data_IF_989901312674
#
_entry.id   IF_989901312674
#
_cell.length_a   1.000
_cell.length_b   1.000
_cell.length_c   1.000
_cell.angle_alpha   90.00
_cell.angle_beta   90.00
_cell.angle_gamma   90.00
#
_symmetry.space_group_name_H-M   'P 1'
#
loop_
_entity.id
_entity.type
_entity.pdbx_description
1 polymer ?
#
# COMPACT_ATOMS: atom_id res chain seq x y z
N UNK A 1 -12.66 23.58 -14.69
CA UNK A 1 -12.23 23.64 -16.31
C UNK A 1 -11.24 24.59 -16.43
N UNK A 2 -10.39 24.49 -17.08
CA UNK A 2 -9.51 25.70 -17.57
C UNK A 2 -7.68 25.49 -16.77
N UNK A 3 -7.44 25.31 -17.37
CA UNK A 3 -5.57 24.88 -17.35
C UNK A 3 -4.98 23.62 -16.66
N UNK A 4 -5.27 22.73 -17.31
CA UNK A 4 -4.02 21.66 -18.11
C UNK A 4 -4.11 21.47 -19.22
N UNK A 5 -3.26 22.16 -19.59
CA UNK A 5 -2.90 21.74 -21.33
C UNK A 5 -1.22 22.16 -21.44
N UNK A 6 -0.40 21.02 -21.89
CA UNK A 6 0.52 21.10 -21.57
C UNK A 6 1.26 20.05 -20.22
N UNK A 7 1.08 18.98 -19.64
CA UNK A 7 1.43 18.74 -18.98
C UNK A 7 2.69 17.50 -19.86
N UNK A 8 3.75 17.62 -20.31
CA UNK A 8 4.69 16.76 -20.84
C UNK A 8 5.12 15.99 -19.92
N UNK A 9 4.96 14.38 -20.08
CA UNK A 9 5.14 13.69 -18.72
C UNK A 9 7.02 13.03 -18.86
N UNK A 10 7.48 12.86 -17.98
CA UNK A 10 8.58 12.49 -18.06
C UNK A 10 9.42 11.49 -18.87
N UNK A 11 10.26 10.68 -19.80
CA UNK A 11 10.64 9.69 -20.54
C UNK A 11 11.29 9.22 -19.26
N UNK A 12 11.63 7.72 -19.53
CA UNK A 12 11.35 6.67 -19.10
C UNK A 12 13.54 6.64 -18.44
N UNK A 13 14.26 7.45 -19.40
CA UNK A 13 15.50 7.51 -18.98
C UNK A 13 15.91 8.71 -18.10
N UNK A 14 15.07 9.58 -17.58
CA UNK A 14 15.14 10.62 -17.18
C UNK A 14 15.47 10.77 -15.57
N UNK A 15 14.77 8.77 -15.62
CA UNK A 15 14.85 8.59 -13.69
C UNK A 15 16.19 8.56 -13.59
N UNK A 16 17.38 8.30 -14.29
CA UNK A 16 18.85 8.03 -13.89
C UNK A 16 19.40 9.63 -14.53
N UNK A 17 18.63 10.58 -14.17
CA UNK A 17 19.55 11.63 -13.65
C UNK A 17 19.58 12.27 -12.56
N UNK A 18 20.26 11.68 -12.22
CA UNK A 18 21.24 12.53 -10.64
C UNK A 18 20.39 13.33 -9.48
N UNK A 19 19.01 13.19 -9.62
CA UNK A 19 18.65 14.29 -8.87
C UNK A 19 17.27 13.56 -7.81
N UNK A 20 17.25 11.95 -8.21
CA UNK A 20 16.37 11.61 -7.26
C UNK A 20 17.46 11.06 -5.60
N UNK A 21 16.96 12.10 -4.71
CA UNK A 21 17.42 11.75 -3.19
C UNK A 21 17.09 10.45 -3.13
N UNK A 22 17.87 9.49 -4.08
CA UNK A 22 17.94 7.54 -3.42
C UNK A 22 17.95 7.10 -2.28
N UNK A 23 17.36 6.48 -1.31
CA UNK A 23 18.05 6.13 -0.11
C UNK A 23 19.27 4.89 -0.25
N UNK A 24 20.64 5.04 0.60
CA UNK A 24 21.58 4.54 0.00
C UNK A 24 20.59 2.66 0.42
N UNK A 25 20.97 1.98 -0.20
CA UNK A 25 20.65 0.52 -0.39
C UNK A 25 21.73 -0.44 0.36
N UNK A 26 22.58 -0.34 1.22
CA UNK A 26 23.33 -0.84 2.21
C UNK A 26 23.97 0.47 3.19
N UNK A 27 24.15 -0.43 4.51
CA UNK A 27 24.49 0.27 5.54
C UNK A 27 25.69 -0.48 6.51
N UNK A 28 26.45 0.10 7.13
CA UNK A 28 27.44 -0.36 8.31
C UNK A 28 26.96 0.23 9.60
N UNK A 29 26.50 -1.06 10.28
CA UNK A 29 25.75 -0.71 11.73
C UNK A 29 27.26 -1.29 12.76
N UNK A 30 27.67 0.08 13.12
CA UNK A 30 28.60 -0.32 14.08
C UNK A 30 28.23 0.06 15.97
N UNK A 31 28.09 -1.29 16.17
CA UNK A 31 27.61 -1.15 18.06
C UNK A 31 28.69 -1.18 18.94
N UNK A 32 28.94 0.03 19.45
CA UNK A 32 29.55 0.12 20.80
C UNK A 32 29.08 0.17 21.97
N UNK A 33 29.90 0.44 22.92
CA UNK A 33 29.04 0.50 24.44
C UNK A 33 27.83 1.68 24.20
N UNK A 34 28.65 2.74 24.16
CA UNK A 34 28.09 4.13 23.86
C UNK A 34 27.26 4.62 23.28
N UNK A 35 28.01 4.09 21.99
CA UNK A 35 27.58 5.04 20.31
C UNK A 35 27.02 3.44 20.03
N UNK A 36 25.59 3.92 18.36
CA UNK A 36 25.99 3.19 17.57
C UNK A 36 26.08 4.15 16.65
N UNK A 37 26.75 3.34 15.44
CA UNK A 37 27.20 4.29 14.15
C UNK A 37 26.72 3.56 12.91
N UNK A 38 25.84 4.42 12.12
CA UNK A 38 25.44 4.02 10.87
C UNK A 38 26.37 4.28 9.54
N UNK A 39 26.74 3.61 8.76
CA UNK A 39 27.64 4.76 8.05
C UNK A 39 26.11 3.85 6.62
N UNK A 40 26.38 4.71 6.08
CA UNK A 40 25.92 4.49 4.47
C UNK A 40 27.09 3.83 3.95
N UNK A 41 26.97 2.68 2.94
CA UNK A 41 27.80 2.41 1.91
C UNK A 41 27.52 3.34 0.35
N UNK A 42 28.09 3.96 0.38
CA UNK A 42 28.11 4.99 -1.14
C UNK A 42 29.44 5.32 -1.31
N UNK A 43 29.45 5.86 -2.50
CA UNK A 43 30.96 6.88 -2.57
C UNK A 43 30.90 7.84 -2.14
N UNK A 44 31.82 8.44 -1.28
CA UNK A 44 31.97 9.39 -0.40
C UNK A 44 31.19 9.86 0.41
N UNK A 45 30.69 8.58 1.33
CA UNK A 45 29.71 8.94 2.81
C UNK A 45 30.51 10.01 3.59
N UNK A 46 29.40 11.03 3.31
CA UNK A 46 30.01 12.16 4.54
C UNK A 46 28.96 12.93 5.39
N UNK A 47 28.05 11.60 5.31
CA UNK A 47 27.28 11.71 6.64
C UNK A 47 26.75 10.47 7.35
N UNK A 48 26.93 10.29 8.61
CA UNK A 48 26.76 9.24 9.67
C UNK A 48 26.13 9.60 10.50
N UNK A 49 24.83 8.89 10.97
CA UNK A 49 23.57 8.93 11.84
C UNK A 49 24.54 8.06 13.10
N UNK A 50 24.44 9.26 14.36
CA UNK A 50 25.49 8.63 15.36
C UNK A 50 24.33 8.51 16.68
N UNK A 51 23.73 7.80 17.20
CA UNK A 51 22.77 7.23 18.33
C UNK A 51 23.51 7.01 19.76
N UNK A 52 23.85 8.02 20.48
CA UNK A 52 23.94 8.07 22.25
C UNK A 52 23.28 7.13 22.82
N UNK A 53 23.12 6.30 22.99
CA UNK A 53 22.97 5.14 24.08
C UNK A 53 22.80 5.77 25.15
N UNK A 54 23.09 6.88 26.12
CA UNK A 54 23.35 7.20 27.35
C UNK A 54 22.00 8.22 27.48
N UNK A 55 21.83 9.64 25.96
CA UNK A 55 20.81 10.01 26.46
C UNK A 55 19.92 10.32 25.18
N UNK A 56 19.84 8.86 24.90
CA UNK A 56 19.00 8.40 23.81
C UNK A 56 18.91 9.46 22.60
N UNK A 57 19.63 9.85 21.94
CA UNK A 57 19.79 11.51 21.16
C UNK A 57 20.34 10.74 19.61
N UNK A 58 19.84 11.21 18.54
CA UNK A 58 20.43 11.43 17.14
C UNK A 58 20.97 11.85 16.43
N UNK A 59 22.13 12.17 16.32
CA UNK A 59 22.42 13.28 15.81
C UNK A 59 23.51 13.07 14.33
N UNK A 60 23.39 13.33 13.21
CA UNK A 60 24.67 13.49 12.01
C UNK A 60 25.38 13.96 12.12
N UNK A 61 26.47 12.94 12.34
CA UNK A 61 27.98 13.41 12.32
C UNK A 61 28.51 13.39 10.75
N UNK A 62 29.64 14.52 10.09
CA UNK A 62 30.07 14.61 9.09
C UNK A 62 30.83 14.12 8.91
N UNK A 63 31.65 12.63 9.77
CA UNK A 63 32.92 12.66 9.74
C UNK A 63 32.78 11.08 10.71
N UNK A 64 32.95 9.99 10.37
CA UNK A 64 32.88 9.03 10.73
C UNK A 64 33.77 8.55 12.24
N UNK A 65 32.69 8.65 13.52
CA UNK A 65 33.37 8.48 14.75
C UNK A 65 34.35 7.30 15.15
N UNK A 66 35.13 7.28 15.71
CA UNK A 66 36.01 6.43 16.50
C UNK A 66 34.93 4.87 16.61
N UNK A 67 35.17 3.83 15.35
CA UNK A 67 34.85 2.84 15.84
C UNK A 67 36.00 1.60 16.36
N UNK A 68 36.89 1.65 16.68
CA UNK A 68 37.51 0.76 17.01
C UNK A 68 36.55 -0.52 18.16
N UNK A 69 36.70 -1.66 17.89
CA UNK A 69 36.16 -2.18 19.10
C UNK A 69 34.64 -2.37 18.88
N UNK A 70 34.23 -1.85 18.15
CA UNK A 70 32.92 -1.94 17.79
C UNK A 70 32.37 -3.52 16.76
N UNK A 71 31.30 -4.17 17.40
CA UNK A 71 30.46 -4.84 16.44
C UNK A 71 30.08 -4.28 15.16
N UNK A 72 30.68 -5.15 14.31
CA UNK A 72 30.40 -4.49 12.77
C UNK A 72 28.95 -5.50 12.26
N UNK A 73 27.65 -4.65 11.84
CA UNK A 73 26.43 -5.60 11.06
C UNK A 73 26.37 -4.91 9.77
N UNK A 74 26.39 -5.73 8.75
CA UNK A 74 25.06 -5.32 7.58
C UNK A 74 23.89 -5.21 7.90
N UNK A 75 23.26 -3.81 7.35
CA UNK A 75 21.88 -3.77 7.20
C UNK A 75 21.51 -3.45 5.69
N UNK A 76 20.35 -3.43 5.48
CA UNK A 76 19.52 -3.10 4.51
C UNK A 76 18.99 -1.96 4.19
N UNK A 77 18.72 -1.54 5.62
CA UNK A 77 17.67 -0.07 5.65
C UNK A 77 17.27 0.09 7.12
N UNK A 78 16.38 0.95 7.79
CA UNK A 78 16.32 1.35 8.74
C UNK A 78 15.22 1.33 8.77
N UNK A 79 14.27 0.58 9.35
CA UNK A 79 12.63 0.25 9.56
C UNK A 79 12.23 1.70 10.61
N UNK A 80 12.52 2.39 11.59
CA UNK A 80 12.63 3.26 13.02
C UNK A 80 13.05 3.03 14.01
N UNK A 81 12.33 3.80 14.75
CA UNK A 81 12.61 3.87 16.27
C UNK A 81 11.70 3.82 16.80
N UNK A 82 11.30 2.70 18.28
CA UNK A 82 10.32 3.01 18.87
C UNK A 82 10.69 3.07 20.46
N UNK A 83 10.06 3.58 21.19
CA UNK A 83 10.04 3.57 22.51
C UNK A 83 9.09 2.58 23.62
N UNK A 84 9.64 2.07 24.03
CA UNK A 84 8.92 0.67 25.21
C UNK A 84 9.84 1.26 26.53
N UNK A 85 8.78 0.31 27.74
CA UNK A 85 9.13 0.52 28.92
C UNK A 85 10.49 0.87 29.80
N UNK A 86 11.47 -0.27 28.65
CA UNK A 86 13.16 -0.09 29.21
C UNK A 86 13.61 1.12 28.33
N UNK A 87 13.05 1.61 27.50
CA UNK A 87 13.93 2.56 26.50
C UNK A 87 14.00 2.58 25.14
N UNK A 88 14.64 3.49 24.06
CA UNK A 88 14.40 3.67 23.03
C UNK A 88 15.33 1.82 22.49
N UNK A 89 14.76 1.81 20.86
CA UNK A 89 14.81 0.32 19.93
C UNK A 89 15.10 0.85 18.74
N UNK A 90 15.73 0.33 18.11
CA UNK A 90 16.62 0.95 16.73
C UNK A 90 15.67 -0.49 15.97
N UNK A 91 14.88 -0.55 15.50
CA UNK A 91 14.27 -1.50 14.40
C UNK A 91 15.10 -1.27 12.85
N UNK A 92 15.85 -2.53 12.50
CA UNK A 92 16.54 -2.41 11.11
C UNK A 92 16.84 -3.70 10.16
N UNK A 93 16.13 -3.18 9.39
CA UNK A 93 16.34 -4.65 7.83
C UNK A 93 17.33 -5.61 7.89
N UNK A 94 17.70 -6.74 8.03
CA UNK A 94 18.95 -7.37 7.89
C UNK A 94 19.35 -8.01 6.41
N UNK A 95 17.70 -8.83 6.00
CA UNK A 95 18.24 -9.26 4.94
C UNK A 95 16.90 -8.51 4.14
N UNK A 96 17.06 -8.58 2.81
CA UNK A 96 15.92 -8.25 1.77
C UNK A 96 15.69 -8.95 0.60
N UNK A 97 14.71 -9.19 -0.10
CA UNK A 97 14.44 -9.95 -1.44
C UNK A 97 14.25 -9.47 -2.04
N UNK A 98 14.99 -9.11 -3.27
CA UNK A 98 14.26 -8.72 -4.39
C UNK A 98 13.14 -9.48 -5.05
N UNK A 99 11.86 -8.59 -5.47
CA UNK A 99 10.75 -9.01 -5.84
C UNK A 99 10.52 -8.38 -7.50
N UNK A 100 10.59 -7.65 -7.62
CA UNK A 100 10.29 -7.25 -9.24
C UNK A 100 11.29 -5.81 -9.24
N UNK A 101 10.73 -5.56 -10.42
CA UNK A 101 10.72 -3.61 -10.87
C UNK A 101 10.08 -3.05 -11.54
N UNK A 102 9.85 -1.59 -11.43
CA UNK A 102 8.82 -0.83 -11.76
C UNK A 102 9.96 0.21 -12.90
N UNK A 103 9.68 0.36 -14.54
CA UNK A 103 10.48 0.40 -15.06
C UNK A 103 12.21 1.15 -14.51
N UNK A 104 12.94 -0.38 -14.22
CA UNK A 104 14.54 -0.47 -13.44
C UNK A 104 14.02 -0.34 -12.17
N UNK A 105 13.37 0.09 -11.71
CA UNK A 105 13.39 0.51 -10.62
C UNK A 105 12.96 -0.53 -9.53
N UNK A 106 13.92 -1.21 -8.40
CA UNK A 106 13.93 -2.44 -8.10
C UNK A 106 12.68 -2.21 -6.64
N UNK A 107 12.16 -2.93 -6.63
CA UNK A 107 11.20 -3.28 -5.69
C UNK A 107 11.56 -4.39 -4.34
N UNK A 108 11.59 -4.65 -3.42
CA UNK A 108 12.01 -5.45 -2.64
C UNK A 108 11.09 -6.13 -1.07
N UNK A 109 11.22 -7.59 -0.85
CA UNK A 109 10.37 -7.97 0.39
C UNK A 109 11.29 -8.17 1.47
N UNK A 110 10.89 -7.08 2.79
CA UNK A 110 11.60 -7.47 3.88
C UNK A 110 11.66 -9.01 4.37
N UNK A 111 12.56 -9.47 4.62
CA UNK A 111 12.76 -10.80 4.99
C UNK A 111 13.04 -11.02 6.54
N UNK A 112 14.39 -10.42 7.08
CA UNK A 112 14.59 -10.99 8.80
C UNK A 112 15.26 -8.89 9.03
N UNK A 113 14.72 -8.68 10.02
CA UNK A 113 14.85 -7.62 10.62
C UNK A 113 15.70 -8.17 12.72
N UNK A 114 16.16 -6.74 12.67
CA UNK A 114 17.17 -6.90 13.80
C UNK A 114 16.17 -5.62 14.56
N UNK A 115 16.20 -5.78 16.25
CA UNK A 115 15.54 -4.99 16.88
C UNK A 115 16.80 -4.38 18.23
N UNK A 116 17.16 -3.49 17.94
CA UNK A 116 18.48 -2.99 18.76
C UNK A 116 18.14 -1.98 19.92
N UNK A 117 18.59 -2.63 21.11
CA UNK A 117 18.10 -1.70 22.45
C UNK A 117 19.33 -0.90 22.54
N UNK A 118 18.89 0.80 22.75
CA UNK A 118 19.87 1.87 22.80
C UNK A 118 20.20 1.52 24.41
N UNK A 119 19.68 0.93 25.30
CA UNK A 119 19.89 0.87 27.06
C UNK A 119 20.89 -0.17 27.01
N UNK A 120 21.65 -0.26 27.80
CA UNK A 120 22.67 -1.53 27.59
C UNK A 120 22.37 -2.63 28.91
N UNK A 121 21.58 -2.35 30.11
CA UNK A 121 20.45 -2.93 30.99
C UNK A 121 19.71 -2.55 31.21
N UNK A 122 18.82 -3.32 31.53
CA UNK A 122 17.96 -3.20 32.37
C UNK A 122 17.74 -2.81 33.50
N UNK A 123 18.34 -2.20 34.29
CA UNK A 123 18.45 -2.95 35.98
C UNK A 123 17.43 -1.76 36.27
N UNK A 124 17.38 -0.69 35.69
CA UNK A 124 16.73 0.37 36.15
C UNK A 124 15.09 0.18 35.99
N UNK A 125 14.77 -0.92 35.97
CA UNK A 125 13.08 -1.39 35.74
C UNK A 125 13.01 -2.52 37.23
N UNK A 126 11.59 -2.38 37.35
CA UNK A 126 11.38 -3.50 38.58
C UNK A 126 10.89 -4.87 37.58
N UNK A 127 10.48 -5.93 38.67
CA UNK A 127 10.05 -7.16 37.56
C UNK A 127 8.56 -7.13 36.86
N UNK A 128 7.67 -6.36 37.49
CA UNK A 128 6.60 -6.20 36.40
C UNK A 128 7.07 -5.12 34.87
N UNK A 129 7.56 -4.48 35.36
CA UNK A 129 8.34 -3.98 34.05
C UNK A 129 9.58 -4.52 33.17
N UNK A 130 9.93 -5.08 33.95
CA UNK A 130 11.06 -6.27 32.61
C UNK A 130 9.90 -7.48 32.07
N UNK A 131 8.99 -7.73 32.59
CA UNK A 131 7.91 -8.76 32.11
C UNK A 131 7.17 -8.35 30.71
N UNK A 132 6.49 -6.84 31.21
CA UNK A 132 5.51 -6.16 30.46
C UNK A 132 6.49 -5.50 29.21
N UNK A 133 7.81 -5.38 29.11
CA UNK A 133 8.85 -4.92 27.95
C UNK A 133 9.25 -6.28 26.82
N UNK A 134 9.33 -7.43 27.70
CA UNK A 134 9.30 -8.69 27.13
C UNK A 134 8.17 -9.39 26.30
N UNK A 135 7.07 -8.75 27.14
CA UNK A 135 5.76 -8.80 26.24
C UNK A 135 5.49 -8.08 25.25
N UNK A 136 5.65 -6.67 25.38
CA UNK A 136 6.43 -5.68 23.86
C UNK A 136 6.90 -6.06 22.80
N UNK A 137 8.34 -6.64 23.30
CA UNK A 137 8.93 -6.70 22.54
C UNK A 137 8.85 -8.28 21.56
N UNK A 138 8.20 -9.23 22.16
CA UNK A 138 7.26 -10.08 21.32
C UNK A 138 6.57 -9.95 20.67
N UNK A 139 5.31 -9.03 20.93
CA UNK A 139 4.71 -8.51 19.78
C UNK A 139 4.62 -7.73 19.04
N UNK A 140 6.08 -6.87 19.33
CA UNK A 140 6.92 -5.96 18.25
C UNK A 140 7.25 -7.27 17.08
N UNK A 141 7.80 -8.10 17.51
CA UNK A 141 9.04 -9.60 16.51
C UNK A 141 7.76 -10.24 15.91
N UNK A 142 6.78 -10.58 16.70
CA UNK A 142 5.64 -10.99 15.92
C UNK A 142 5.00 -10.42 14.57
N UNK A 143 5.06 -8.96 14.70
CA UNK A 143 4.45 -8.15 13.68
C UNK A 143 5.63 -8.04 12.77
N UNK A 144 6.71 -7.84 13.04
CA UNK A 144 7.81 -7.77 12.20
C UNK A 144 8.47 -9.28 11.40
N UNK A 145 7.85 -10.45 12.01
CA UNK A 145 7.91 -11.48 11.31
C UNK A 145 6.60 -11.66 10.28
N UNK A 146 5.56 -10.61 10.01
CA UNK A 146 4.62 -10.90 9.01
C UNK A 146 5.22 -10.43 7.66
N UNK A 147 4.94 -11.43 6.61
CA UNK A 147 5.87 -11.69 5.52
C UNK A 147 4.94 -10.62 4.72
N UNK A 148 4.65 -9.60 4.71
CA UNK A 148 3.61 -8.43 4.51
C UNK A 148 4.36 -7.16 3.86
N UNK A 149 5.88 -6.93 4.34
CA UNK A 149 6.48 -5.33 3.99
C UNK A 149 7.31 -5.31 3.33
N UNK A 150 6.93 -4.70 1.88
CA UNK A 150 7.90 -4.11 1.02
C UNK A 150 8.12 -2.84 0.71
N UNK A 151 9.28 -2.77 0.40
CA UNK A 151 9.96 -1.04 0.59
C UNK A 151 10.95 -1.14 -1.25
N UNK A 152 10.73 0.19 -1.92
CA UNK A 152 12.08 0.48 -2.60
C UNK A 152 12.77 1.58 -2.27
N UNK A 153 14.41 1.72 -2.52
CA UNK A 153 15.20 2.69 -2.67
C UNK A 153 14.61 4.02 -3.51
N UNK A 154 14.17 3.57 -4.59
CA UNK A 154 14.00 4.16 -5.92
C UNK A 154 13.07 4.81 -6.20
N UNK A 155 11.72 3.52 -5.81
CA UNK A 155 10.04 4.02 -6.10
C UNK A 155 9.74 4.09 -4.98
N UNK A 156 8.64 5.00 -5.19
CA UNK A 156 7.92 5.22 -3.69
C UNK A 156 6.74 4.62 -4.04
N UNK A 157 6.91 3.22 -3.09
CA UNK A 157 5.44 2.11 -3.39
C UNK A 157 4.39 2.83 -2.61
N UNK A 158 4.30 4.01 -2.13
CA UNK A 158 3.14 4.95 -1.25
C UNK A 158 1.91 5.34 -2.34
N UNK A 159 2.67 5.95 -3.15
CA UNK A 159 1.57 6.20 -4.47
C UNK A 159 1.26 5.09 -5.74
N UNK A 160 0.08 5.22 -6.85
CA UNK A 160 0.22 4.74 -7.51
C UNK A 160 1.03 5.34 -8.66
N UNK A 161 1.39 4.44 -10.03
CA UNK A 161 2.07 5.20 -10.54
C UNK A 161 1.56 6.14 -11.41
N UNK A 162 0.17 6.09 -12.12
CA UNK A 162 -0.23 7.50 -12.17
C UNK A 162 0.00 8.58 -11.19
N UNK A 163 -0.14 8.77 -10.16
CA UNK A 163 0.41 9.88 -9.10
C UNK A 163 1.28 10.34 -9.24
N UNK A 164 2.26 9.23 -9.39
CA UNK A 164 3.89 9.10 -9.26
C UNK A 164 3.75 10.29 -10.75
N UNK A 165 3.46 9.71 -11.80
CA UNK A 165 3.92 10.02 -13.08
C UNK A 165 3.14 11.66 -13.61
N UNK A 166 1.78 11.60 -12.69
CA UNK A 166 1.41 13.36 -12.75
C UNK A 166 1.85 14.14 -12.17
N UNK A 167 2.75 13.80 -10.90
CA UNK A 167 3.40 14.67 -9.89
C UNK A 167 4.02 15.76 -10.47
N UNK A 168 4.37 17.04 -10.11
CA UNK A 168 5.39 17.88 -10.68
C UNK A 168 6.23 17.50 -10.57
N UNK A 169 7.07 18.17 -10.75
CA UNK A 169 8.77 17.84 -11.58
C UNK A 169 9.44 18.17 -10.24
N UNK A 170 8.64 18.70 -9.51
CA UNK A 170 9.29 19.17 -8.02
C UNK A 170 9.47 18.67 -6.73
N UNK A 171 8.28 17.44 -7.29
CA UNK A 171 7.50 16.33 -5.98
C UNK A 171 8.82 15.56 -5.99
N UNK A 172 9.26 15.27 -7.21
CA UNK A 172 10.13 14.09 -7.46
C UNK A 172 12.07 14.66 -6.27
N UNK A 173 12.33 16.03 -6.11
CA UNK A 173 13.12 16.67 -5.21
C UNK A 173 12.72 16.08 -3.97
N UNK A 174 11.84 16.04 -3.40
CA UNK A 174 11.29 16.43 -2.44
C UNK A 174 11.70 14.59 -1.32
N UNK A 175 12.23 14.61 -0.09
CA UNK A 175 12.77 13.34 0.33
C UNK A 175 11.27 12.43 0.51
N UNK A 176 11.80 10.72 0.27
CA UNK A 176 11.13 10.18 0.18
C UNK A 176 9.55 10.28 1.10
N UNK A 177 10.34 10.48 2.55
CA UNK A 177 8.96 10.44 3.43
C UNK A 177 8.09 11.48 3.66
N UNK A 178 8.88 12.70 3.41
CA UNK A 178 8.02 13.95 3.23
C UNK A 178 6.74 13.76 1.78
N UNK A 179 7.50 13.13 0.61
CA UNK A 179 6.15 13.37 -0.52
C UNK A 179 5.35 12.04 -0.26
N UNK A 180 5.87 10.87 0.29
CA UNK A 180 5.03 9.93 0.33
C UNK A 180 3.85 10.07 0.93
N UNK A 181 2.42 8.81 0.27
CA UNK A 181 1.13 8.69 0.87
C UNK A 181 1.02 8.08 2.60
N UNK A 182 1.02 8.92 3.60
CA UNK A 182 0.86 8.95 4.93
C UNK A 182 0.34 7.59 4.75
N UNK A 183 -1.08 7.59 4.00
CA UNK A 183 -1.88 6.43 4.57
C UNK A 183 -1.86 4.93 4.45
N UNK A 184 -0.11 5.10 3.05
CA UNK A 184 0.05 3.77 3.16
C UNK A 184 1.83 3.72 3.66
N UNK A 185 2.37 4.43 4.64
CA UNK A 185 3.68 4.13 4.96
C UNK A 185 3.54 3.89 6.47
N UNK A 186 3.90 2.45 6.53
CA UNK A 186 3.69 1.49 7.58
C UNK A 186 4.49 2.29 8.48
N UNK A 187 5.73 2.41 8.85
CA UNK A 187 6.62 2.61 9.52
C UNK A 187 6.69 4.16 9.59
N UNK A 188 5.64 4.89 9.66
CA UNK A 188 5.72 6.60 9.84
C UNK A 188 5.71 6.67 11.15
N UNK A 189 5.25 6.00 12.02
CA UNK A 189 5.44 6.72 13.59
C UNK A 189 6.89 5.76 13.99
N UNK A 190 7.40 5.08 13.61
CA UNK A 190 9.00 4.70 13.25
C UNK A 190 10.12 5.83 12.87
N UNK A 191 9.61 6.14 11.84
CA UNK A 191 9.94 7.12 11.36
C UNK A 191 10.21 8.82 11.78
N UNK A 192 8.91 9.10 12.58
CA UNK A 192 8.76 10.28 13.08
C UNK A 192 10.08 11.08 13.81
N UNK A 193 11.19 10.50 14.32
CA UNK A 193 12.48 11.42 14.31
C UNK A 193 13.16 11.47 13.50
N UNK A 194 13.28 10.75 12.68
CA UNK A 194 13.59 11.17 11.54
C UNK A 194 13.14 12.21 10.24
N UNK A 195 12.09 12.07 10.51
CA UNK A 195 10.98 13.22 9.83
C UNK A 195 11.82 14.95 10.00
N UNK A 196 11.97 15.61 10.97
CA UNK A 196 12.61 16.73 11.99
C UNK A 196 13.31 17.13 11.14
N UNK A 197 14.55 16.63 10.46
CA UNK A 197 15.68 16.97 10.02
C UNK A 197 15.94 15.97 8.66
N UNK A 198 16.00 17.10 7.62
CA UNK A 198 16.27 16.80 6.20
C UNK A 198 17.39 16.27 5.49
N UNK A 199 18.33 15.89 6.54
CA UNK A 199 19.53 14.68 6.64
C UNK A 199 19.39 13.66 6.62
N UNK A 200 18.47 13.43 7.88
CA UNK A 200 18.21 12.31 8.51
C UNK A 200 17.22 12.07 7.56
N UNK A 201 16.09 12.64 7.10
CA UNK A 201 15.14 12.32 5.90
C UNK A 201 15.90 11.64 5.04
N UNK A 202 16.58 11.51 4.29
CA UNK A 202 17.39 10.42 3.55
C UNK A 202 17.49 9.11 3.44
N UNK A 203 17.66 8.96 4.97
CA UNK A 203 17.76 7.66 5.72
C UNK A 203 16.25 6.70 6.07
N UNK A 204 15.44 7.65 6.06
CA UNK A 204 13.86 7.49 6.68
C UNK A 204 13.33 6.54 5.18
N UNK A 205 13.33 5.36 5.66
CA UNK A 205 12.12 4.36 4.33
C UNK A 205 11.43 4.03 4.19
N UNK A 206 10.32 4.28 3.54
CA UNK A 206 9.17 4.38 3.56
C UNK A 206 8.75 2.37 3.05
N UNK A 207 7.96 2.25 4.15
CA UNK A 207 7.48 0.47 4.10
C UNK A 207 6.20 0.55 4.12
N UNK A 208 5.81 -0.15 2.64
CA UNK A 208 3.73 -0.44 2.55
C UNK A 208 3.70 -1.98 3.42
N UNK A 209 2.73 -1.97 3.35
CA UNK A 209 2.18 -3.13 4.37
C UNK A 209 0.93 -3.78 3.24
N UNK A 210 1.15 -5.18 2.63
CA UNK A 210 0.51 -5.50 1.90
C UNK A 210 1.11 -6.73 1.09
N UNK A 211 0.83 -6.62 -0.68
CA UNK A 211 1.75 -7.70 -1.06
C UNK A 211 1.74 -6.99 -2.56
N UNK A 212 3.00 -7.75 -2.86
CA UNK A 212 3.33 -7.28 -4.01
C UNK A 212 4.10 -8.58 -4.88
N UNK A 213 4.10 -9.02 -6.62
CA UNK A 213 3.96 -10.13 -6.97
C UNK A 213 4.40 -9.23 -8.19
N UNK A 214 5.48 -9.69 -8.89
CA UNK A 214 6.22 -9.27 -10.00
C UNK A 214 6.41 -10.68 -10.85
N UNK A 215 5.99 -11.14 -12.36
CA UNK A 215 6.26 -11.66 -13.19
C UNK A 215 6.49 -11.83 -14.68
N UNK A 216 7.35 -12.42 -15.21
CA UNK A 216 7.78 -11.77 -16.77
C UNK A 216 7.16 -12.96 -17.40
N UNK A 217 6.70 -12.73 -18.89
CA UNK A 217 6.17 -13.61 -19.65
C UNK A 217 6.56 -12.95 -21.20
N UNK A 218 6.40 -13.81 -21.94
CA UNK A 218 6.53 -13.99 -23.27
C UNK A 218 5.51 -15.01 -23.99
N UNK A 219 4.96 -14.08 -24.67
CA UNK A 219 3.57 -14.16 -25.00
C UNK A 219 3.49 -13.93 -26.76
N UNK A 220 3.27 -14.77 -27.66
CA UNK A 220 3.46 -14.59 -29.17
C UNK A 220 4.49 -13.71 -30.02
N UNK A 221 5.78 -13.34 -29.24
CA UNK A 221 7.04 -13.16 -29.38
C UNK A 221 7.26 -11.77 -28.63
N UNK A 222 6.14 -11.72 -27.76
CA UNK A 222 6.17 -10.21 -27.10
C UNK A 222 6.88 -10.28 -25.38
N UNK A 223 7.57 -9.60 -25.08
CA UNK A 223 8.00 -10.15 -23.86
C UNK A 223 7.34 -8.96 -22.77
N UNK A 224 6.96 -9.37 -21.77
CA UNK A 224 6.43 -7.75 -20.62
C UNK A 224 5.90 -8.45 -19.08
N UNK A 225 6.44 -7.39 -18.50
CA UNK A 225 6.23 -7.64 -17.08
C UNK A 225 5.11 -7.45 -16.44
N UNK A 226 3.99 -8.29 -15.49
CA UNK A 226 2.72 -8.36 -15.12
C UNK A 226 3.59 -8.10 -13.45
N UNK A 227 2.59 -7.02 -12.63
CA UNK A 227 3.00 -7.17 -10.93
C UNK A 227 1.47 -6.73 -10.67
N UNK A 228 1.39 -7.30 -9.88
CA UNK A 228 0.14 -6.24 -8.74
C UNK A 228 0.79 -6.47 -7.69
N UNK A 229 0.56 -4.81 -6.76
CA UNK A 229 0.77 -3.88 -5.74
C UNK A 229 -0.68 -3.69 -4.78
N UNK A 230 -0.65 -4.55 -3.47
CA UNK A 230 -2.04 -4.34 -2.93
C UNK A 230 -1.02 -3.38 -1.34
N UNK A 231 -1.57 -2.33 -1.06
CA UNK A 231 -1.01 -1.67 -0.24
C UNK A 231 -2.04 -1.48 0.71
N UNK A 232 -2.06 -1.62 2.02
CA UNK A 232 -3.29 -1.85 2.80
C UNK A 232 -3.10 -0.14 3.69
N UNK A 233 -3.87 0.74 3.91
CA UNK A 233 -3.68 1.84 4.90
C UNK A 233 -3.52 1.42 6.14
N UNK A 234 -2.43 2.78 6.97
CA UNK A 234 -2.26 2.50 8.83
C UNK A 234 -3.73 3.08 9.41
N UNK A 235 -4.48 3.52 8.82
CA UNK A 235 -5.28 4.70 9.00
C UNK A 235 -6.34 3.80 10.00
N UNK A 236 -7.16 4.06 10.91
CA UNK A 236 -8.00 2.91 11.40
C UNK A 236 -7.85 1.34 11.39
N UNK A 237 -6.36 1.26 11.17
CA UNK A 237 -6.19 -0.40 11.61
C UNK A 237 -6.37 -0.76 12.86
N UNK A 238 -6.59 -2.21 13.15
CA UNK A 238 -7.12 -3.24 13.58
C UNK A 238 -7.72 -4.64 13.84
N UNK A 239 -7.62 -5.14 15.02
CA UNK A 239 -7.93 -6.48 14.38
C UNK A 239 -10.00 -6.51 14.24
N UNK A 240 -9.86 -7.93 13.35
CA UNK A 240 -11.46 -8.11 13.07
C UNK A 240 -12.22 -8.37 14.29
N UNK A 241 -13.16 -7.29 13.61
CA UNK A 241 -14.35 -7.35 14.53
C UNK A 241 -14.35 -5.82 15.52
N UNK A 242 -13.13 -5.90 16.25
CA UNK A 242 -13.25 -4.27 16.67
C UNK A 242 -12.70 -3.10 16.26
N UNK A 243 -12.59 -3.51 14.83
CA UNK A 243 -12.46 -1.82 13.96
C UNK A 243 -12.89 -2.04 12.76
N UNK A 244 -14.06 -1.61 12.72
CA UNK A 244 -15.39 -2.03 11.54
C UNK A 244 -15.79 -0.24 11.37
N UNK A 245 -16.37 -0.22 10.12
CA UNK A 245 -16.43 1.12 9.67
C UNK A 245 -15.87 2.48 9.41
N UNK A 246 -16.39 3.68 9.60
CA UNK A 246 -15.76 4.31 9.26
C UNK A 246 -15.83 5.49 10.74
N UNK A 247 -14.26 6.56 10.88
CA UNK A 247 -13.85 6.92 11.92
C UNK A 247 -14.86 8.69 11.83
N UNK A 248 -14.44 9.23 13.05
CA UNK A 248 -15.02 11.01 12.57
C UNK A 248 -14.15 11.64 11.53
N UNK A 249 -13.20 11.43 10.74
CA UNK A 249 -12.26 11.88 9.83
C UNK A 249 -12.56 10.99 8.55
N UNK A 250 -13.88 10.92 8.53
CA UNK A 250 -14.25 10.15 6.78
C UNK A 250 -13.04 9.01 7.05
N UNK A 251 -12.29 8.45 7.61
CA UNK A 251 -11.34 6.93 7.46
C UNK A 251 -11.89 6.00 7.45
N UNK A 252 -12.05 4.87 6.39
CA UNK A 252 -12.70 3.65 6.23
C UNK A 252 -11.69 2.19 7.03
N UNK A 253 -11.77 1.65 7.78
CA UNK A 253 -11.37 0.78 8.40
C UNK A 253 -10.61 -0.51 7.35
N UNK A 254 -10.34 -1.40 7.01
CA UNK A 254 -9.27 -2.20 6.08
C UNK A 254 -9.18 -1.41 4.81
N UNK A 255 -8.93 -0.21 4.40
CA UNK A 255 -9.08 0.42 2.87
C UNK A 255 -7.63 -0.22 2.31
N UNK A 256 -7.47 -0.59 1.20
CA UNK A 256 -6.79 -1.20 0.29
C UNK A 256 -6.63 -0.49 -0.98
N UNK A 257 -5.81 -0.29 -1.82
CA UNK A 257 -5.64 0.14 -2.74
C UNK A 257 -4.73 -1.14 -3.76
N UNK A 258 -5.46 -1.76 -4.54
CA UNK A 258 -4.54 -2.68 -5.20
C UNK A 258 -4.23 -2.00 -6.62
N UNK A 259 -2.97 -1.98 -6.84
CA UNK A 259 -3.02 -1.98 -8.44
C UNK A 259 -2.13 -2.52 -8.79
N UNK A 260 -2.66 -3.21 -10.46
CA UNK A 260 -1.64 -4.12 -11.62
C UNK A 260 -1.44 -3.18 -12.68
N UNK A 261 0.00 -3.88 -12.80
CA UNK A 261 1.06 -3.09 -13.77
C UNK A 261 1.31 -4.01 -14.49
N UNK A 262 1.07 -3.70 -16.37
CA UNK A 262 1.80 -3.82 -17.27
C UNK A 262 2.96 -3.28 -17.88
N UNK A 263 3.71 -4.02 -17.51
CA UNK A 263 5.05 -3.35 -17.99
C UNK A 263 5.65 -3.89 -19.63
N UNK A 264 5.48 -3.27 -20.89
CA UNK A 264 6.12 -3.70 -21.97
C UNK A 264 7.63 -2.76 -22.19
N UNK A 265 7.92 -3.16 -23.41
CA UNK A 265 9.60 -2.45 -23.91
C UNK A 265 9.63 -0.88 -24.36
N UNK A 266 8.30 -0.12 -24.86
CA UNK A 266 7.91 0.88 -24.82
C UNK A 266 6.86 1.41 -24.46
N UNK A 267 5.73 0.52 -23.33
CA UNK A 267 5.15 1.20 -22.66
C UNK A 267 4.59 0.67 -21.51
N UNK A 268 4.27 1.69 -19.97
CA UNK A 268 3.57 1.07 -18.61
C UNK A 268 2.51 1.14 -18.80
N UNK A 269 1.86 0.47 -18.33
CA UNK A 269 0.17 0.55 -17.60
C UNK A 269 0.09 0.04 -16.41
N UNK A 270 -1.16 0.34 -15.82
CA UNK A 270 -1.36 0.65 -14.16
C UNK A 270 -2.63 0.97 -14.48
N UNK A 271 -3.22 0.31 -13.74
CA UNK A 271 -5.24 -0.37 -13.36
C UNK A 271 -4.99 -0.05 -12.02
N UNK A 272 -5.53 0.52 -11.35
CA UNK A 272 -6.30 1.17 -9.70
C UNK A 272 -7.34 0.41 -9.42
N UNK A 273 -7.83 -0.28 -8.23
CA UNK A 273 -8.86 -0.78 -7.96
C UNK A 273 -8.83 -0.42 -6.28
N UNK A 274 -10.07 -0.45 -5.47
CA UNK A 274 -10.25 0.38 -4.04
C UNK A 274 -10.92 -0.89 -3.24
N UNK A 275 -10.82 -1.04 -2.07
CA UNK A 275 -11.60 -2.28 -1.13
C UNK A 275 -11.58 -1.57 0.81
N UNK A 276 -12.87 -1.64 0.78
CA UNK A 276 -12.81 -1.30 2.39
C UNK A 276 -13.55 -1.33 3.08
N UNK A 277 -14.17 -1.07 4.57
CA UNK A 277 -15.36 -1.52 5.23
C UNK A 277 -16.34 -0.47 4.58
N UNK A 278 -17.37 -0.81 4.76
CA UNK A 278 -18.38 0.33 4.58
C UNK A 278 -18.52 1.40 5.27
N UNK A 279 -18.98 2.99 4.61
CA UNK A 279 -18.05 4.23 5.12
C UNK A 279 -19.00 4.85 5.50
N UNK A 280 -19.94 3.90 6.77
CA UNK A 280 -20.72 4.60 7.92
C UNK A 280 -20.19 3.97 9.06
N UNK A 281 -20.81 4.90 10.50
CA UNK A 281 -20.67 3.90 11.75
C UNK A 281 -21.22 2.62 12.10
N UNK A 282 -20.57 1.95 12.18
CA UNK A 282 -20.86 0.42 12.81
C UNK A 282 -19.64 -0.18 13.69
N UNK A 283 -20.65 -0.93 14.22
CA UNK A 283 -19.43 -2.47 14.35
C UNK A 283 -19.83 -3.56 14.51
N UNK A 284 -19.31 -4.66 15.05
CA UNK A 284 -19.52 -5.72 15.07
C UNK A 284 -19.00 -6.61 16.52
N UNK A 285 -19.35 -6.14 17.76
CA UNK A 285 -18.12 -6.39 18.60
C UNK A 285 -18.23 -8.10 19.14
N UNK A 286 -16.95 -8.61 19.20
CA UNK A 286 -17.56 -9.81 19.76
C UNK A 286 -18.12 -10.44 20.61
N UNK A 287 -19.13 -11.62 20.40
CA UNK A 287 -19.92 -12.20 21.48
C UNK A 287 -19.62 -13.68 20.94
N UNK A 288 -20.71 -14.48 22.13
CA UNK A 288 -20.64 -16.15 22.30
C UNK A 288 -21.18 -16.54 21.15
N UNK A 289 -21.51 -15.56 19.89
CA UNK A 289 -22.06 -16.76 18.77
C UNK A 289 -21.02 -16.27 18.11
N UNK A 290 -21.29 -17.54 17.20
CA UNK A 290 -20.37 -17.83 15.81
C UNK A 290 -20.34 -16.54 14.92
N UNK A 291 -20.91 -15.96 14.66
CA UNK A 291 -21.40 -14.87 13.72
C UNK A 291 -22.11 -13.62 14.26
N UNK A 292 -20.96 -12.64 15.12
CA UNK A 292 -21.26 -11.74 15.90
C UNK A 292 -22.32 -10.31 15.43
N UNK A 293 -23.20 -9.45 16.27
CA UNK A 293 -24.31 -9.09 15.24
C UNK A 293 -23.93 -7.85 14.60
N UNK A 294 -23.71 -7.52 13.57
CA UNK A 294 -24.10 -6.04 13.02
C UNK A 294 -24.44 -5.45 13.74
N UNK A 295 -24.16 -4.06 14.28
CA UNK A 295 -24.79 -3.09 14.36
C UNK A 295 -24.41 -1.66 13.99
N UNK A 296 -25.36 -0.74 13.48
CA UNK A 296 -25.65 0.70 12.65
C UNK A 296 -25.52 1.48 14.07
N UNK A 297 -24.23 2.34 14.32
CA UNK A 297 -24.60 2.98 15.20
C UNK A 297 -26.11 4.65 14.83
N UNK A 298 -27.08 5.03 15.49
CA UNK A 298 -27.75 5.92 15.29
C UNK A 298 -27.38 7.14 15.57
N UNK A 299 -26.88 7.10 16.66
CA UNK A 299 -26.33 8.21 17.47
C UNK A 299 -25.31 9.22 16.34
N UNK A 300 -25.12 8.78 15.30
CA UNK A 300 -23.50 9.04 14.79
C UNK A 300 -23.84 10.07 13.84
N UNK A 301 -23.26 10.83 13.07
CA UNK A 301 -23.75 11.79 11.92
C UNK A 301 -22.92 11.04 10.72
N UNK A 302 -23.66 9.91 10.35
CA UNK A 302 -23.36 9.22 8.91
C UNK A 302 -22.85 10.21 8.08
N UNK A 303 -23.72 11.38 7.82
CA UNK A 303 -23.81 11.96 6.38
C UNK A 303 -22.26 12.14 6.12
N UNK A 304 -22.25 13.48 7.45
CA UNK A 304 -20.85 14.05 7.56
C UNK A 304 -19.69 13.41 7.60
N UNK A 305 -19.42 12.14 8.12
CA UNK A 305 -17.61 11.34 7.65
C UNK A 305 -17.85 10.47 6.35
N UNK A 306 -19.41 10.28 5.90
CA UNK A 306 -19.52 9.38 4.35
C UNK A 306 -19.30 10.67 3.10
N UNK A 307 -19.57 11.87 3.45
CA UNK A 307 -18.66 12.80 2.20
C UNK A 307 -17.31 13.27 2.54
N UNK A 308 -17.15 13.13 3.74
CA UNK A 308 -16.23 13.71 4.10
C UNK A 308 -15.18 12.42 3.50
N UNK A 309 -15.51 10.83 3.25
CA UNK A 309 -14.98 10.04 3.17
C UNK A 309 -14.50 10.13 1.27
N UNK A 310 -15.45 10.08 0.90
CA UNK A 310 -15.66 10.46 -0.96
C UNK A 310 -15.26 11.57 -1.45
N UNK A 311 -14.95 12.94 -0.67
CA UNK A 311 -14.24 13.89 -0.70
C UNK A 311 -12.76 13.54 -1.37
N UNK A 312 -12.19 12.86 -0.36
CA UNK A 312 -10.54 12.12 -0.22
C UNK A 312 -10.88 10.88 -1.08
N UNK A 313 -11.56 10.36 -1.62
CA UNK A 313 -11.52 9.32 -2.59
C UNK A 313 -11.56 9.84 -4.02
N UNK A 314 -12.68 11.12 -3.98
CA UNK A 314 -12.86 12.07 -5.59
C UNK A 314 -11.55 12.29 -5.55
N UNK A 315 -10.59 13.12 -4.53
CA UNK A 315 -9.54 13.78 -4.89
C UNK A 315 -8.37 13.05 -5.47
N UNK A 316 -8.38 11.59 -4.64
CA UNK A 316 -7.17 10.42 -5.26
C UNK A 316 -7.89 9.97 -6.72
N UNK A 317 -8.89 9.63 -6.61
CA UNK A 317 -9.02 8.57 -7.68
C UNK A 317 -10.13 8.57 -8.52
N UNK A 318 -10.57 10.33 -8.48
CA UNK A 318 -12.12 10.56 -9.53
C UNK A 318 -13.36 9.64 -9.15
N UNK A 319 -14.09 9.55 -10.23
CA UNK A 319 -15.34 8.89 -10.53
C UNK A 319 -15.26 7.36 -9.72
N UNK A 320 -16.47 7.37 -8.28
CA UNK A 320 -16.17 6.04 -7.51
C UNK A 320 -17.30 5.20 -8.38
N UNK A 321 -17.36 3.97 -8.60
CA UNK A 321 -18.24 2.88 -8.95
C UNK A 321 -18.19 1.95 -7.45
N UNK A 322 -19.19 2.07 -6.51
CA UNK A 322 -19.51 1.79 -5.14
C UNK A 322 -20.15 0.11 -5.46
N UNK A 323 -19.52 -1.13 -5.39
CA UNK A 323 -19.69 -2.17 -5.48
C UNK A 323 -20.13 -2.97 -3.96
N UNK A 324 -21.27 -3.32 -4.00
CA UNK A 324 -21.61 -3.92 -2.21
C UNK A 324 -21.97 -4.90 -2.70
N UNK A 325 -21.15 -5.96 -1.94
CA UNK A 325 -21.44 -7.53 -1.77
C UNK A 325 -21.74 -8.05 -0.66
N UNK A 326 -22.43 -7.53 0.53
CA UNK A 326 -23.16 -7.24 1.23
C UNK A 326 -24.78 -8.54 0.76
N UNK A 327 -24.91 -9.39 2.11
CA UNK A 327 -26.39 -10.04 1.49
C UNK A 327 -27.30 -8.72 1.82
N UNK A 328 -28.90 -8.91 1.16
CA UNK A 328 -29.48 -7.70 1.30
C UNK A 328 -30.54 -8.47 2.49
N UNK A 329 -30.61 -9.64 3.61
CA UNK A 329 -31.38 -9.44 4.07
C UNK A 329 -30.33 -9.97 5.21
N UNK A 330 -31.18 -9.51 6.75
CA UNK A 330 -30.47 -9.74 7.90
C UNK A 330 -29.75 -8.11 8.47
N UNK A 331 -29.04 -8.75 9.46
CA UNK A 331 -27.85 -7.42 9.78
C UNK A 331 -27.12 -6.77 9.17
N UNK A 332 -26.25 -7.75 8.12
CA UNK A 332 -25.90 -6.87 6.83
C UNK A 332 -26.78 -6.08 5.97
N UNK A 333 -28.29 -6.54 5.23
CA UNK A 333 -29.24 -5.93 4.86
C UNK A 333 -29.67 -4.56 5.56
N UNK A 334 -29.64 -4.65 6.12
CA UNK A 334 -29.82 -3.11 7.12
C UNK A 334 -28.67 -2.22 7.13
N UNK A 335 -27.23 -2.73 7.16
CA UNK A 335 -25.75 -1.66 6.90
C UNK A 335 -25.94 -1.58 5.57
N UNK A 336 -25.94 -2.25 4.28
CA UNK A 336 -26.17 -2.19 3.28
C UNK A 336 -27.64 -1.15 2.62
N UNK A 337 -28.58 -1.20 3.46
CA UNK A 337 -29.72 -0.18 2.89
C UNK A 337 -29.37 1.50 3.83
N UNK A 338 -28.59 1.32 4.86
CA UNK A 338 -27.88 2.58 5.45
C UNK A 338 -26.53 3.02 4.33
N UNK A 339 -26.03 2.14 3.84
CA UNK A 339 -25.10 2.92 3.11
C UNK A 339 -25.87 3.11 1.36
N UNK A 340 -26.94 2.50 1.03
CA UNK A 340 -27.45 2.96 0.06
C UNK A 340 -28.47 4.71 0.06
N UNK A 341 -28.96 4.57 1.47
CA UNK A 341 -29.40 5.84 1.93
C UNK A 341 -28.52 6.93 1.78
N UNK A 342 -27.43 6.75 2.58
CA UNK A 342 -26.48 7.41 2.49
C UNK A 342 -26.01 8.02 0.92
N UNK A 343 -25.81 7.41 0.18
CA UNK A 343 -25.54 7.24 -1.18
C UNK A 343 -26.66 8.26 -1.88
N UNK A 344 -27.70 7.79 -1.73
CA UNK A 344 -28.71 8.49 -2.87
C UNK A 344 -28.99 9.91 -1.86
N UNK A 345 -29.18 10.23 -0.75
CA UNK A 345 -29.06 11.38 0.34
C UNK A 345 -28.03 12.21 -0.12
N UNK A 346 -26.79 12.04 -0.38
CA UNK A 346 -25.23 12.72 -0.97
C UNK A 346 -25.25 13.81 -2.09
N UNK A 347 -26.43 13.01 -2.91
CA UNK A 347 -26.44 13.34 -4.48
C UNK A 347 -25.34 13.31 -5.43
N UNK A 348 -24.00 12.37 -4.95
CA UNK A 348 -23.38 12.91 -5.66
C UNK A 348 -23.06 12.54 -6.89
N UNK A 349 -23.03 13.33 -8.17
CA UNK A 349 -22.57 13.09 -9.58
C UNK A 349 -21.16 11.77 -9.85
N UNK A 350 -20.39 12.22 -9.07
CA UNK A 350 -18.76 10.82 -8.96
C UNK A 350 -19.32 9.56 -8.56
N UNK A 351 -20.45 9.19 -7.45
CA UNK A 351 -20.28 8.01 -7.25
C UNK A 351 -22.03 7.55 -7.77
N UNK A 352 -21.51 6.30 -8.26
CA UNK A 352 -22.20 5.07 -8.68
C UNK A 352 -22.31 4.08 -7.73
N UNK A 353 -23.38 2.74 -7.55
CA UNK A 353 -24.19 2.34 -6.46
C UNK A 353 -24.16 1.26 -7.38
N UNK A 354 -23.84 -0.13 -7.20
CA UNK A 354 -24.71 -1.70 -7.41
C UNK A 354 -24.85 -2.06 -6.05
N UNK A 355 -25.43 -3.19 -5.60
CA UNK A 355 -25.67 -4.38 -4.83
C UNK A 355 -25.89 -5.25 -5.81
N UNK A 356 -24.83 -6.11 -5.44
CA UNK A 356 -24.98 -7.38 -5.84
C UNK A 356 -24.62 -8.51 -4.32
N UNK A 357 -26.03 -9.19 -4.38
CA UNK A 357 -25.73 -10.07 -3.26
C UNK A 357 -25.37 -11.62 -3.78
N UNK A 358 -24.05 -11.02 -3.25
CA UNK A 358 -23.15 -12.08 -3.47
C UNK A 358 -23.76 -13.95 -3.12
N UNK A 359 -24.50 -14.20 -2.18
CA UNK A 359 -24.71 -15.06 -1.37
C UNK A 359 -25.95 -15.96 -2.17
N UNK A 360 -27.05 -15.09 -2.53
CA UNK A 360 -27.86 -15.36 -2.97
C UNK A 360 -27.19 -15.76 -5.08
N UNK A 361 -26.33 -14.90 -5.52
CA UNK A 361 -26.63 -14.89 -7.12
C UNK A 361 -25.21 -15.89 -6.96
N UNK A 362 -24.21 -16.30 -6.42
CA UNK A 362 -22.90 -17.25 -6.76
C UNK A 362 -23.50 -18.62 -5.90
N UNK A 363 -24.49 -18.80 -5.23
CA UNK A 363 -24.97 -20.06 -4.91
C UNK A 363 -24.38 -21.48 -5.47
N UNK A 364 -23.79 -21.99 -4.71
CA UNK A 364 -23.46 -23.28 -5.58
C UNK A 364 -22.26 -22.91 -6.69
N UNK A 365 -21.51 -22.56 -6.62
CA UNK A 365 -20.21 -22.33 -7.51
C UNK A 365 -20.94 -21.51 -8.78
N UNK A 366 -22.17 -20.97 -9.06
CA UNK A 366 -22.02 -20.98 -10.41
C UNK A 366 -21.56 -19.25 -10.75
N UNK A 367 -20.42 -19.00 -10.94
CA UNK A 367 -20.00 -18.46 -11.31
C UNK A 367 -20.16 -17.44 -12.79
N UNK A 368 -20.98 -18.30 -13.70
CA UNK A 368 -21.55 -17.75 -14.63
C UNK A 368 -22.65 -15.96 -14.32
N UNK A 369 -22.86 -16.19 -13.16
CA UNK A 369 -23.72 -14.69 -12.57
C UNK A 369 -22.59 -13.39 -12.52
N UNK A 370 -21.52 -14.03 -12.51
CA UNK A 370 -20.47 -13.03 -12.22
C UNK A 370 -20.48 -12.07 -13.39
N UNK A 371 -20.56 -12.81 -14.95
CA UNK A 371 -20.54 -12.45 -16.02
C UNK A 371 -21.77 -11.66 -16.23
N UNK A 372 -22.78 -11.74 -15.39
CA UNK A 372 -24.10 -10.54 -15.18
C UNK A 372 -23.50 -9.19 -14.03
N UNK A 373 -23.20 -9.30 -13.40
CA UNK A 373 -22.23 -8.65 -12.81
C UNK A 373 -21.54 -7.43 -13.76
N UNK A 374 -20.40 -8.29 -14.17
CA UNK A 374 -19.48 -7.53 -15.20
C UNK A 374 -20.58 -6.94 -16.30
N UNK A 375 -21.26 -7.43 -16.95
CA UNK A 375 -22.15 -6.82 -18.09
C UNK A 375 -22.74 -5.65 -17.78
N UNK A 376 -23.00 -5.12 -16.27
CA UNK A 376 -23.42 -3.96 -16.00
C UNK A 376 -22.40 -3.32 -15.53
N UNK A 377 -21.25 -3.67 -15.20
CA UNK A 377 -20.45 -2.87 -14.65
C UNK A 377 -19.35 -2.38 -16.16
N UNK A 378 -19.12 -2.92 -17.31
CA UNK A 378 -18.94 -2.81 -18.60
C UNK A 378 -18.19 -2.01 -19.10
N UNK A 379 -19.65 -0.62 -19.05
CA UNK A 379 -20.14 0.49 -19.64
C UNK A 379 -19.14 1.88 -19.15
N UNK A 380 -19.09 1.36 -17.87
CA UNK A 380 -18.28 2.23 -17.00
C UNK A 380 -16.74 1.91 -16.49
N UNK A 381 -16.63 1.01 -16.94
CA UNK A 381 -15.23 0.00 -16.62
C UNK A 381 -14.31 0.70 -17.91
N UNK A 382 -15.52 0.86 -19.18
CA UNK A 382 -14.76 1.33 -20.28
C UNK A 382 -14.78 3.22 -20.12
N UNK A 383 -15.21 3.49 -19.84
CA UNK A 383 -15.09 5.18 -19.73
C UNK A 383 -14.12 4.85 -18.06
N UNK A 384 -14.19 4.70 -17.42
CA UNK A 384 -12.86 4.83 -15.92
C UNK A 384 -11.96 4.37 -16.52
N UNK A 385 -11.39 3.66 -17.57
CA UNK A 385 -10.01 3.60 -18.25
C UNK A 385 -8.82 2.92 -17.30
N UNK A 386 -7.45 3.04 -17.88
CA UNK A 386 -6.38 2.89 -17.33
C UNK A 386 -5.25 3.96 -17.07
N UNK A 387 -4.28 4.02 -16.65
CA UNK A 387 -3.45 4.91 -16.85
C UNK A 387 -2.19 4.06 -17.56
N UNK A 388 -1.73 4.56 -19.00
CA UNK A 388 -1.30 4.39 -19.95
C UNK A 388 0.23 5.22 -19.91
N UNK A 389 1.03 5.06 -20.00
CA UNK A 389 2.51 5.90 -20.33
C UNK A 389 3.17 5.33 -21.42
N UNK A 390 3.49 6.25 -22.44
CA UNK A 390 4.99 5.45 -23.33
C UNK A 390 5.98 5.76 -22.66
N UNK A 391 7.56 5.28 -23.17
CA UNK A 391 8.43 5.39 -22.90
C UNK A 391 9.57 7.07 -22.95
N UNK A 392 8.78 7.54 -23.61
CA UNK A 392 8.71 9.25 -24.35
C UNK A 392 8.27 9.79 -23.53
N UNK A 393 7.37 9.33 -22.55
CA UNK A 393 7.12 10.25 -21.45
C UNK A 393 5.35 10.92 -22.07
N UNK A 394 4.67 9.96 -22.79
CA UNK A 394 3.56 10.41 -23.46
C UNK A 394 2.83 10.05 -22.79
N UNK A 395 1.61 10.32 -22.03
CA UNK A 395 0.66 10.17 -21.40
C UNK A 395 -0.54 9.69 -22.60
N UNK A 396 -0.65 8.51 -22.86
CA UNK A 396 -1.64 8.41 -23.73
C UNK A 396 -2.76 7.79 -23.32
N UNK A 397 -3.56 7.36 -21.92
CA UNK A 397 -4.57 6.79 -21.43
C UNK A 397 -4.72 7.53 -19.59
N UNK A 398 -5.48 8.32 -19.10
CA UNK A 398 -5.74 8.58 -17.38
C UNK A 398 -6.61 7.72 -17.36
N UNK A 399 -6.83 6.83 -16.22
CA UNK A 399 -7.78 5.98 -15.45
C UNK A 399 -7.99 7.31 -14.46
N UNK A 400 -9.28 7.62 -14.69
CA UNK A 400 -10.55 8.58 -14.48
C UNK A 400 -11.63 8.42 -13.06
N UNK A 401 -11.59 6.69 -12.83
CA UNK A 401 -12.25 6.67 -11.85
C UNK A 401 -11.74 4.56 -11.36
N UNK A 402 -12.08 4.47 -10.33
CA UNK A 402 -11.96 2.74 -9.74
C UNK A 402 -13.27 2.30 -8.73
N UNK A 403 -13.01 0.81 -9.32
CA UNK A 403 -14.35 0.65 -8.71
C UNK A 403 -13.33 0.38 -7.26
N UNK A 404 -14.53 0.42 -6.55
CA UNK A 404 -14.38 0.49 -4.78
C UNK A 404 -15.59 -0.98 -4.31
N UNK A 405 -14.95 -2.20 -3.61
CA UNK A 405 -15.84 -3.26 -3.29
C UNK A 405 -15.67 -3.26 -2.15
N UNK A 406 -16.64 -3.65 -1.45
CA UNK A 406 -17.34 -3.84 0.11
C UNK A 406 -17.49 -4.88 0.13
N UNK A 407 -17.12 -5.61 1.67
CA UNK A 407 -17.82 -6.94 2.21
C UNK A 407 -17.53 -6.58 3.47
N UNK A 408 -18.77 -7.13 4.22
CA UNK A 408 -18.25 -7.67 5.51
C UNK A 408 -17.12 -8.63 6.54
N UNK A 409 -17.44 -9.72 5.63
CA UNK A 409 -16.63 -10.91 6.23
C UNK A 409 -15.92 -12.09 5.16
N UNK A 410 -15.77 -11.83 4.54
CA UNK A 410 -14.55 -12.68 3.34
C UNK A 410 -14.29 -11.81 2.17
N UNK A 411 -12.64 -11.70 2.46
CA UNK A 411 -11.92 -11.13 1.74
C UNK A 411 -11.94 -11.61 0.39
N UNK A 412 -12.71 -13.27 0.51
CA UNK A 412 -12.43 -13.85 -0.97
C UNK A 412 -13.51 -13.47 -2.03
N UNK A 413 -15.12 -12.95 -1.21
CA UNK A 413 -15.72 -12.28 -2.11
C UNK A 413 -14.92 -10.91 -2.63
N UNK A 414 -14.12 -10.21 -2.09
CA UNK A 414 -14.16 -8.57 -2.86
C UNK A 414 -12.89 -9.50 -3.58
N UNK A 415 -12.30 -10.02 -3.39
CA UNK A 415 -11.25 -10.61 -4.47
C UNK A 415 -11.59 -11.04 -5.53
N UNK A 416 -12.56 -11.71 -5.66
CA UNK A 416 -13.10 -12.75 -6.83
C UNK A 416 -13.69 -11.64 -7.48
N UNK A 417 -14.17 -10.76 -7.34
CA UNK A 417 -14.42 -9.34 -7.82
C UNK A 417 -13.78 -8.58 -8.90
N UNK A 418 -13.01 -8.70 -7.70
CA UNK A 418 -11.45 -7.19 -7.91
C UNK A 418 -10.67 -7.89 -9.13
N UNK A 419 -10.49 -9.39 -8.81
CA UNK A 419 -9.54 -10.26 -10.07
C UNK A 419 -11.27 -10.65 -11.67
N UNK A 420 -11.71 -10.43 -11.34
CA UNK A 420 -12.90 -10.14 -12.33
C UNK A 420 -12.52 -9.04 -13.13
N UNK A 421 -12.70 -7.82 -12.57
CA UNK A 421 -12.20 -6.48 -12.80
C UNK A 421 -10.92 -6.68 -13.71
N UNK A 422 -10.05 -6.72 -13.21
CA UNK A 422 -8.46 -6.78 -13.10
C UNK A 422 -7.88 -7.43 -14.33
N UNK A 423 -8.88 -8.76 -14.89
CA UNK A 423 -8.87 -10.03 -15.48
C UNK A 423 -9.00 -9.08 -17.11
N UNK A 424 -10.19 -8.66 -16.99
CA UNK A 424 -10.76 -8.15 -17.82
C UNK A 424 -10.41 -6.80 -18.77
N UNK A 425 -9.51 -5.73 -17.63
CA UNK A 425 -8.67 -4.80 -18.00
C UNK A 425 -7.25 -5.74 -18.68
N UNK A 426 -7.08 -6.35 -17.74
CA UNK A 426 -5.17 -6.87 -18.45
C UNK A 426 -5.59 -7.66 -19.95
N UNK A 427 -6.61 -8.13 -20.45
CA UNK A 427 -7.46 -8.74 -21.74
C UNK A 427 -7.25 -7.18 -22.44
N UNK A 428 -8.15 -6.47 -22.51
CA UNK A 428 -7.63 -5.26 -22.92
C UNK A 428 -6.67 -4.56 -23.36
N UNK A 429 -5.72 -4.42 -22.40
CA UNK A 429 -4.17 -3.88 -22.38
C UNK A 429 -3.58 -4.95 -23.25
N UNK A 430 -3.90 -6.26 -23.19
CA UNK A 430 -2.42 -7.18 -23.86
C UNK A 430 -3.41 -7.12 -25.38
N UNK A 431 -4.94 -6.87 -25.51
CA UNK A 431 -5.69 -6.76 -26.88
C UNK A 431 -4.69 -5.35 -27.31
N UNK A 432 -4.90 -4.41 -26.88
CA UNK A 432 -4.68 -3.04 -27.23
C UNK A 432 -2.99 -2.81 -28.07
N UNK A 433 -2.40 -3.45 -27.30
CA UNK A 433 -0.73 -4.02 -27.54
C UNK A 433 -0.41 -4.89 -28.73
N UNK A 434 -1.91 -5.65 -29.32
CA UNK A 434 -1.33 -6.91 -30.07
C UNK A 434 -0.42 -7.57 -29.39
N UNK A 435 -0.50 -8.10 -28.38
CA UNK A 435 0.10 -8.90 -27.35
C UNK A 435 -0.75 -10.44 -27.56
N UNK A 436 -2.34 -10.24 -27.37
CA UNK A 436 -3.14 -11.43 -28.05
C UNK A 436 -4.09 -10.67 -28.44
N UNK A 437 -4.37 -11.70 -29.30
CA UNK A 437 -5.47 -11.68 -30.64
C UNK A 437 -6.93 -10.91 -29.38
N UNK A 438 -7.78 -10.16 -30.72
CA UNK A 438 -9.38 -9.70 -29.37
C UNK A 438 -10.26 -10.74 -29.35
N UNK A 439 -9.97 -12.17 -30.20
CA UNK A 439 -10.87 -13.42 -29.52
C UNK A 439 -10.46 -14.31 -28.70
N UNK A 440 -9.40 -14.00 -27.93
CA UNK A 440 -8.32 -14.84 -26.97
C UNK A 440 -8.39 -14.15 -26.15
N UNK A 441 -8.07 -15.09 -24.89
CA UNK A 441 -8.52 -14.53 -23.25
C UNK A 441 -7.40 -14.67 -22.61
N UNK A 442 -6.49 -13.92 -21.43
CA UNK A 442 -6.03 -15.15 -20.64
C UNK A 442 -5.98 -16.30 -20.18
N UNK A 443 -6.89 -16.79 -20.37
CA UNK A 443 -7.16 -18.10 -19.87
C UNK A 443 -6.56 -19.25 -20.98
N UNK A 444 -6.85 -18.66 -22.38
CA UNK A 444 -6.04 -19.77 -23.23
C UNK A 444 -4.04 -20.12 -23.14
N UNK A 445 -3.54 -18.82 -21.93
CA UNK A 445 -2.13 -18.90 -21.80
C UNK A 445 -1.79 -19.51 -20.15
N UNK A 446 -1.92 -20.78 -20.73
CA UNK A 446 -1.71 -21.60 -19.04
C UNK A 446 -0.61 -20.96 -18.14
N UNK A 447 -0.12 -20.88 -18.08
CA UNK A 447 1.38 -19.57 -17.37
C UNK A 447 0.97 -18.59 -16.91
N UNK A 448 0.04 -17.58 -17.76
CA UNK A 448 -0.07 -16.22 -17.49
C UNK A 448 -1.51 -16.47 -16.48
N UNK A 449 -2.06 -17.28 -17.03
CA UNK A 449 -3.29 -17.53 -16.11
C UNK A 449 -3.21 -17.89 -14.57
N UNK A 450 -2.09 -18.95 -14.88
CA UNK A 450 -2.22 -19.78 -13.21
C UNK A 450 -1.50 -18.72 -12.76
N UNK A 451 -0.52 -17.79 -12.86
CA UNK A 451 0.20 -16.86 -12.11
C UNK A 451 -0.77 -15.33 -12.19
N UNK A 452 -1.81 -14.74 -12.80
CA UNK A 452 -2.60 -13.95 -12.77
C UNK A 452 -3.56 -15.14 -11.39
N UNK A 453 -4.19 -15.97 -11.13
CA UNK A 453 -4.92 -16.77 -10.54
C UNK A 453 -4.33 -17.10 -8.67
N UNK A 454 -3.11 -16.85 -8.81
CA UNK A 454 -2.23 -17.33 -7.71
C UNK A 454 -1.89 -15.56 -7.08
N UNK A 455 -1.81 -14.19 -7.71
CA UNK A 455 -1.25 -13.14 -7.01
C UNK A 455 -2.68 -12.27 -6.88
N UNK A 456 -3.63 -13.02 -7.17
CA UNK A 456 -4.88 -11.66 -6.88
C UNK A 456 -5.57 -12.12 -5.93
#
# INVERSE_FOLDING_TARGET
MSAIKDSSFRSWKDSNSGYYQSIADNYTLYLLPDYIVIEPIVVDAKEFIVIDRTHEDIRIHNTLPNVDGATQQSIDGIIGIISLISGQYLIVITSKKYIGDINGQAIYKVQTTNIIPFVRNMSHLNEYQLKYNAKYLSMIELVLRTEAFYFSYTYDLTHTFQRLQTSSPDFHSIPFLERADERFVWNRYLLSQFANDRIMARFALPIIHGFVAFSKFNINGHSFSYGVISRRSTYRAGTRLFIRGIDNNGRVANFVETEQILQLDDVACSYVQTRGSVPCFWVQLPDLRYKPKVTVLTSKNHMNAFRQHFEEQEYYYGKQFLISLTNQHGAEGRLNAKYRELYETSENSYLKFEDFDFHKECAGMRYDRLTILLARLIADQDDYKYFALTKDGTSQVQQTGVFRTNCIDCLDRTNVVQTLLAKRMLEQQLQRYNIIKYNETIDSYKQLSHTFKNSE
#
